data_IF_669762721997
#
_entry.id   IF_669762721997
#
_cell.length_a   1.000
_cell.length_b   1.000
_cell.length_c   1.000
_cell.angle_alpha   90.00
_cell.angle_beta   90.00
_cell.angle_gamma   90.00
#
_symmetry.space_group_name_H-M   'P 1'
#
loop_
_entity.id
_entity.type
_entity.pdbx_description
1 polymer ?
#
# COMPACT_ATOMS: atom_id res chain seq x y z
N UNK A 1 -10.11 18.74 12.52
CA UNK A 1 -9.14 18.49 11.33
C UNK A 1 -8.90 16.85 10.92
N UNK A 2 -9.63 16.38 9.77
CA UNK A 2 -9.01 15.04 9.36
C UNK A 2 -7.99 15.21 8.56
N UNK A 3 -6.97 14.49 9.01
CA UNK A 3 -5.93 14.22 8.62
C UNK A 3 -6.26 13.41 7.46
N UNK A 4 -6.19 13.76 6.02
CA UNK A 4 -6.41 13.74 4.91
C UNK A 4 -5.64 12.33 4.55
N UNK A 5 -4.35 12.12 5.07
CA UNK A 5 -3.34 10.80 4.84
C UNK A 5 -4.01 9.34 5.25
N UNK A 6 -4.89 9.29 6.18
CA UNK A 6 -5.90 8.04 6.86
C UNK A 6 -6.81 7.97 5.73
N UNK A 7 -7.65 8.86 4.65
CA UNK A 7 -8.82 9.01 4.06
C UNK A 7 -8.14 7.64 2.67
N UNK A 8 -6.65 7.95 2.10
CA UNK A 8 -6.07 7.14 1.06
C UNK A 8 -6.26 5.38 1.67
N UNK A 9 -5.08 5.62 2.87
CA UNK A 9 -5.45 4.44 3.45
C UNK A 9 -6.50 3.47 3.76
N UNK A 10 -7.47 4.44 3.35
CA UNK A 10 -8.56 3.55 4.03
C UNK A 10 -9.26 3.58 2.02
N UNK A 11 -9.46 3.99 1.32
CA UNK A 11 -9.56 3.86 -0.19
C UNK A 11 -8.79 2.83 -0.82
N UNK A 12 -7.69 2.93 -0.65
CA UNK A 12 -6.32 1.63 -0.87
C UNK A 12 -6.55 0.31 -0.79
N UNK A 13 -7.02 0.25 0.74
CA UNK A 13 -7.03 -1.07 1.21
C UNK A 13 -8.51 -1.73 1.23
N UNK A 14 -9.64 -0.93 0.42
CA UNK A 14 -10.92 -1.53 -0.28
C UNK A 14 -10.13 -1.96 -1.57
N UNK A 15 -9.61 -0.96 -2.62
CA UNK A 15 -9.09 -1.47 -3.51
C UNK A 15 -7.73 -2.63 -3.85
N UNK A 16 -6.99 -2.85 -2.70
CA UNK A 16 -5.95 -3.57 -3.04
C UNK A 16 -6.98 -5.11 -2.29
N UNK A 17 -7.62 -4.88 -1.50
CA UNK A 17 -9.16 -6.31 -1.33
C UNK A 17 -9.43 -6.86 -2.17
N UNK A 18 -10.22 -5.50 -2.95
CA UNK A 18 -11.21 -6.07 -4.12
C UNK A 18 -10.11 -6.82 -5.31
N UNK A 19 -9.23 -6.16 -5.35
CA UNK A 19 -8.20 -7.20 -6.56
C UNK A 19 -7.34 -7.94 -6.39
N UNK A 20 -7.09 -8.26 -4.45
CA UNK A 20 -6.30 -9.15 -4.36
C UNK A 20 -4.58 -9.06 -3.87
N UNK A 21 -4.52 -7.59 -4.19
CA UNK A 21 -3.30 -6.91 -4.38
C UNK A 21 -2.21 -7.61 -3.67
N UNK A 22 -0.93 -8.68 -3.87
CA UNK A 22 -0.26 -8.66 -3.31
C UNK A 22 0.94 -7.66 -2.98
N UNK A 23 1.97 -7.34 -1.96
CA UNK A 23 3.26 -6.66 -1.65
C UNK A 23 4.16 -6.87 -3.13
N UNK A 24 4.25 -7.40 -3.82
CA UNK A 24 4.51 -7.10 -5.00
C UNK A 24 3.68 -6.64 -6.12
N UNK A 25 2.90 -6.91 -6.32
CA UNK A 25 1.82 -6.24 -6.79
C UNK A 25 1.32 -4.93 -6.68
N UNK A 26 1.40 -4.28 -5.43
CA UNK A 26 1.47 -3.12 -4.81
C UNK A 26 2.51 -2.48 -5.18
N UNK A 27 4.02 -2.53 -5.24
CA UNK A 27 5.45 -1.88 -5.07
C UNK A 27 5.46 -1.76 -6.61
N UNK A 28 5.05 -2.68 -7.87
CA UNK A 28 4.78 -2.85 -9.49
C UNK A 28 3.97 -2.05 -9.69
N UNK A 29 3.15 -2.07 -9.14
CA UNK A 29 1.82 -1.16 -9.73
C UNK A 29 2.45 0.78 -8.97
N UNK A 30 2.99 1.08 -8.02
CA UNK A 30 3.49 2.20 -7.52
C UNK A 30 4.72 2.19 -8.80
N UNK A 31 5.52 1.80 -8.82
CA UNK A 31 6.42 1.96 -10.05
C UNK A 31 6.14 2.44 -10.94
N UNK A 32 5.08 1.43 -11.84
CA UNK A 32 4.40 2.16 -13.29
C UNK A 32 4.01 3.53 -12.67
N UNK A 33 3.69 3.91 -11.86
CA UNK A 33 2.92 5.56 -11.58
C UNK A 33 4.20 5.98 -11.34
N UNK A 34 5.56 6.23 -11.73
CA UNK A 34 6.58 6.74 -11.66
C UNK A 34 7.21 7.21 -10.06
N UNK A 35 6.48 6.32 -9.32
CA UNK A 35 7.26 6.37 -7.50
C UNK A 35 7.73 5.05 -7.26
N UNK A 36 8.63 5.15 -5.85
CA UNK A 36 9.23 3.74 -5.83
C UNK A 36 9.08 3.87 -3.99
N UNK A 37 8.78 2.42 -3.95
CA UNK A 37 8.15 2.20 -2.39
C UNK A 37 8.92 0.62 -2.23
N UNK A 38 9.08 0.61 -0.93
CA UNK A 38 9.87 -0.71 -0.08
C UNK A 38 8.32 -1.37 -0.16
N UNK A 39 8.79 -2.98 0.13
CA UNK A 39 7.80 -3.95 -0.08
C UNK A 39 7.49 -3.78 1.52
N UNK A 40 8.17 -3.17 2.65
CA UNK A 40 7.48 -2.91 4.30
C UNK A 40 6.40 -1.87 4.23
N UNK A 41 6.67 -0.73 3.30
CA UNK A 41 6.22 -0.02 3.29
C UNK A 41 4.37 0.05 2.73
N UNK A 42 4.63 -0.71 1.85
CA UNK A 42 3.39 -1.23 0.96
C UNK A 42 2.46 -2.21 2.00
N UNK A 43 3.24 -3.22 2.52
CA UNK A 43 2.53 -3.74 3.71
C UNK A 43 2.10 -3.10 5.00
N UNK A 44 3.00 -1.90 5.32
CA UNK A 44 1.96 -0.69 6.19
C UNK A 44 1.22 0.13 5.59
N UNK A 45 1.20 0.06 4.12
CA UNK A 45 -0.32 0.81 3.83
C UNK A 45 -1.16 -0.52 4.02
N UNK A 46 -1.54 -1.47 4.18
CA UNK A 46 -2.38 -2.53 4.09
C UNK A 46 -2.91 -2.63 5.61
N UNK A 47 -2.66 -1.89 6.31
CA UNK A 47 -2.41 -2.02 7.88
C UNK A 47 -3.55 -0.94 8.43
N UNK A 48 -4.25 -1.32 9.71
CA UNK A 48 -4.77 -0.10 9.98
C UNK A 48 -4.14 0.87 10.93
N UNK A 49 -4.25 2.40 10.40
CA UNK A 49 -3.29 3.02 10.87
C UNK A 49 -2.91 2.93 12.49
N UNK A 50 -3.81 2.36 13.40
CA UNK A 50 -4.26 2.18 14.61
C UNK A 50 -3.29 1.10 15.61
N UNK A 51 -2.71 0.28 14.60
CA UNK A 51 -2.24 -0.72 14.73
C UNK A 51 -0.72 -0.63 15.12
N UNK A 52 -0.60 -0.69 16.09
CA UNK A 52 1.14 -0.78 16.98
C UNK A 52 1.68 -1.97 17.60
N UNK A 53 2.85 -2.40 17.37
CA UNK A 53 3.37 -3.39 17.01
C UNK A 53 3.98 -3.01 19.03
N UNK A 54 3.92 -4.01 19.79
CA UNK A 54 4.86 -4.16 21.12
C UNK A 54 6.41 -4.26 20.72
N UNK A 55 7.20 -3.71 21.30
CA UNK A 55 8.46 -3.71 21.09
C UNK A 55 9.00 -5.08 21.49
N UNK A 56 10.00 -5.47 20.64
CA UNK A 56 10.69 -6.69 20.96
C UNK A 56 11.44 -6.85 22.29
N UNK A 57 10.93 -8.40 23.31
CA UNK A 57 11.98 -8.48 24.55
C UNK A 57 13.05 -8.01 23.74
N UNK A 58 14.15 -6.99 24.42
CA UNK A 58 15.47 -6.61 24.37
C UNK A 58 15.46 -5.24 23.98
N UNK A 59 14.25 -4.27 23.68
CA UNK A 59 14.12 -3.15 23.15
C UNK A 59 15.01 -2.09 24.45
N UNK A 60 15.87 -1.45 23.92
CA UNK A 60 16.46 -0.34 24.83
C UNK A 60 15.22 0.52 25.16
N UNK A 61 13.96 0.41 24.45
CA UNK A 61 12.63 1.71 24.81
C UNK A 61 11.70 0.95 24.91
N UNK A 62 11.09 -0.40 25.86
CA UNK A 62 9.92 -1.13 26.09
C UNK A 62 8.71 -0.20 25.76
N UNK A 63 8.51 1.13 26.15
CA UNK A 63 7.55 1.91 26.25
C UNK A 63 7.19 2.48 24.48
N UNK A 64 7.70 2.58 23.68
CA UNK A 64 8.14 3.02 22.34
C UNK A 64 7.35 1.54 21.23
N UNK A 65 5.35 2.02 21.27
CA UNK A 65 4.83 1.58 20.43
C UNK A 65 5.11 1.92 19.10
N UNK A 66 5.72 0.91 18.46
CA UNK A 66 5.54 1.20 16.79
C UNK A 66 4.55 1.10 16.18
N UNK A 67 4.27 2.45 15.32
CA UNK A 67 3.37 2.15 14.26
C UNK A 67 3.30 1.26 13.43
N UNK A 68 2.63 0.17 13.23
CA UNK A 68 2.64 -0.46 11.84
C UNK A 68 2.09 0.40 10.86
N UNK A 69 0.72 0.85 11.05
CA UNK A 69 0.06 1.60 9.59
C UNK A 69 0.90 2.52 9.29
N UNK A 70 1.31 2.52 7.68
CA UNK A 70 1.99 3.94 7.40
C UNK A 70 1.22 4.55 6.78
N UNK A 71 1.05 5.68 6.36
CA UNK A 71 0.19 7.05 5.77
C UNK A 71 0.72 6.81 4.20
N UNK A 72 -0.31 6.75 3.32
CA UNK A 72 -0.10 7.13 1.98
C UNK A 72 0.01 8.28 1.41
N UNK A 73 0.92 8.60 0.94
CA UNK A 73 1.06 10.93 0.77
C UNK A 73 0.14 10.64 -0.49
N UNK A 74 0.14 12.14 -0.63
CA UNK A 74 -0.68 12.54 -2.34
C UNK A 74 0.13 12.24 -2.88
N UNK A 75 1.43 12.06 -3.31
CA UNK A 75 2.16 12.13 -4.23
C UNK A 75 1.91 10.32 -4.67
N UNK A 76 2.07 9.66 -3.71
CA UNK A 76 2.31 7.92 -4.11
C UNK A 76 0.62 7.80 -3.99
N UNK A 77 -0.50 8.15 -3.44
CA UNK A 77 -1.59 7.84 -4.00
C UNK A 77 -1.87 7.83 -5.36
N UNK A 78 -1.36 9.12 -5.70
CA UNK A 78 -1.81 9.70 -7.62
C UNK A 78 -1.19 8.85 -8.21
N UNK A 79 0.51 8.59 -7.92
CA UNK A 79 1.22 7.23 -8.57
C UNK A 79 0.69 6.05 -8.54
N UNK A 80 -0.12 5.32 -7.28
CA UNK A 80 -1.01 4.43 -7.14
C UNK A 80 -1.93 4.47 -8.49
N UNK A 81 -2.28 5.63 -8.64
CA UNK A 81 -3.87 4.78 -9.08
C UNK A 81 -3.06 5.02 -10.73
N UNK A 82 -2.31 5.92 -11.15
CA UNK A 82 -1.81 5.97 -12.43
C UNK A 82 -1.41 4.55 -13.09
N UNK A 83 -0.52 4.11 -11.85
CA UNK A 83 0.38 2.28 -11.96
C UNK A 83 -0.81 1.17 -12.32
N UNK A 84 -1.75 1.59 -11.62
CA UNK A 84 -2.99 0.70 -11.62
C UNK A 84 -3.67 0.63 -12.45
N UNK A 85 -3.68 1.71 -13.98
CA UNK A 85 -4.79 1.80 -15.09
C UNK A 85 -4.08 0.72 -16.07
N UNK A 86 -1.99 0.98 -16.32
CA UNK A 86 -1.17 0.46 -16.94
C UNK A 86 -1.49 -1.18 -16.15
N UNK A 87 -0.76 -1.18 -15.37
CA UNK A 87 -1.37 -2.87 -14.42
C UNK A 87 -2.58 -3.28 -14.77
N UNK A 88 -3.83 -2.95 -15.08
CA UNK A 88 -5.16 -3.55 -15.24
C UNK A 88 -5.01 -3.66 -16.68
N UNK A 89 -4.48 -2.80 -17.36
CA UNK A 89 -4.60 -2.92 -19.13
C UNK A 89 -3.43 -4.30 -19.55
N UNK A 90 -2.40 -4.13 -18.80
CA UNK A 90 -1.25 -5.11 -19.16
C UNK A 90 -1.86 -6.67 -18.73
N UNK A 91 -2.11 -7.25 -17.63
CA UNK A 91 -3.18 -7.96 -17.05
C UNK A 91 -4.73 -8.46 -17.60
N UNK A 92 -5.32 -7.28 -18.34
CA UNK A 92 -6.87 -7.58 -19.19
C UNK A 92 -6.43 -8.41 -20.43
N UNK A 93 -5.24 -7.71 -20.67
CA UNK A 93 -5.14 -8.04 -22.22
C UNK A 93 -4.34 -9.73 -22.41
N UNK A 94 -3.51 -9.75 -21.36
CA UNK A 94 -3.23 -11.67 -21.06
C UNK A 94 -4.70 -12.50 -21.19
N UNK A 95 -5.63 -12.00 -20.65
CA UNK A 95 -6.55 -12.99 -20.41
C UNK A 95 -7.46 -12.79 -21.77
N UNK A 96 -7.44 -12.61 -22.83
CA UNK A 96 -7.87 -12.25 -24.21
C UNK A 96 -7.21 -13.41 -25.11
N UNK A 97 -5.92 -13.88 -24.55
CA UNK A 97 -5.16 -14.84 -25.36
C UNK A 97 -5.01 -16.71 -25.23
N UNK A 98 -6.02 -16.96 -24.33
CA UNK A 98 -6.05 -18.36 -23.74
C UNK A 98 -7.93 -18.71 -24.31
N UNK A 99 -8.48 -18.43 -25.78
CA UNK A 99 -9.25 -18.89 -26.11
C UNK A 99 -9.06 -19.31 -27.42
#
# INVERSE_FOLDING_TARGET
MTDKSYTHNAAFRRVAGALRLTKRDIVEIVALGGETISASLADGWKRDPDTFRKPDAGSHNPGNRERRGKPITDDQWEAFWYGLDDWLHENSGNAQQNN
#
